data_IF_092892479830
#
_entry.id   IF_092892479830
#
_cell.length_a   1.000
_cell.length_b   1.000
_cell.length_c   1.000
_cell.angle_alpha   90.00
_cell.angle_beta   90.00
_cell.angle_gamma   90.00
#
_symmetry.space_group_name_H-M   'P 1'
#
loop_
_entity.id
_entity.type
_entity.pdbx_description
1 polymer ?
#
# COMPACT_ATOMS: atom_id res chain seq x y z
N UNK A 1 20.45 -19.28 -13.01
CA UNK A 1 19.27 -19.67 -13.89
C UNK A 1 18.89 -18.02 -14.22
N UNK A 2 18.69 -17.67 -15.52
CA UNK A 2 18.54 -16.08 -15.96
C UNK A 2 16.38 -16.46 -15.96
N UNK A 3 15.85 -15.81 -14.92
CA UNK A 3 14.42 -15.62 -14.53
C UNK A 3 14.09 -14.75 -16.20
N UNK A 4 13.88 -15.21 -17.48
CA UNK A 4 13.27 -14.59 -18.47
C UNK A 4 11.32 -14.51 -17.95
N UNK A 5 11.33 -13.59 -18.15
CA UNK A 5 9.89 -12.10 -17.60
C UNK A 5 9.26 -13.19 -19.52
N UNK A 6 8.27 -14.03 -18.63
CA UNK A 6 7.17 -14.57 -19.62
C UNK A 6 6.42 -13.17 -20.15
N UNK A 7 5.71 -13.44 -21.00
CA UNK A 7 4.83 -12.71 -21.94
C UNK A 7 3.72 -12.28 -20.72
N UNK A 8 3.51 -12.92 -20.06
CA UNK A 8 2.03 -13.45 -18.53
C UNK A 8 2.59 -12.21 -18.10
N UNK A 9 3.78 -12.71 -17.35
CA UNK A 9 3.95 -11.60 -16.18
C UNK A 9 4.43 -10.47 -16.50
N UNK A 10 4.86 -10.53 -17.65
CA UNK A 10 5.13 -8.79 -18.26
C UNK A 10 3.53 -8.15 -18.22
N UNK A 11 2.66 -8.88 -18.72
CA UNK A 11 1.61 -8.36 -18.80
C UNK A 11 0.93 -7.74 -16.95
N UNK A 12 1.11 -8.81 -16.24
CA UNK A 12 0.65 -9.18 -15.01
C UNK A 12 1.53 -7.67 -14.21
N UNK A 13 2.43 -7.44 -14.73
CA UNK A 13 3.52 -6.38 -14.36
C UNK A 13 3.22 -4.75 -14.37
N UNK A 14 2.60 -4.65 -15.87
CA UNK A 14 1.89 -3.29 -16.33
C UNK A 14 0.77 -2.78 -16.25
N UNK A 15 -0.41 -3.87 -15.60
CA UNK A 15 -1.65 -3.50 -15.31
C UNK A 15 -1.90 -2.81 -14.12
N UNK A 16 -3.01 -2.30 -14.04
CA UNK A 16 -3.25 -1.78 -12.45
C UNK A 16 -3.60 -2.22 -11.51
N UNK A 17 -3.15 -1.76 -10.43
CA UNK A 17 -2.97 -1.92 -9.14
C UNK A 17 -4.30 -1.93 -8.53
N UNK A 18 -4.95 -3.11 -8.03
CA UNK A 18 -6.62 -3.02 -7.39
C UNK A 18 -6.95 -3.01 -6.06
N UNK A 19 -8.17 -2.49 -5.96
CA UNK A 19 -7.99 -2.06 -4.32
C UNK A 19 -7.82 -3.78 -3.30
N UNK A 20 -8.07 -4.73 -4.02
CA UNK A 20 -7.93 -5.73 -3.34
C UNK A 20 -6.02 -6.25 -3.00
N UNK A 21 -5.56 -5.33 -3.90
CA UNK A 21 -4.33 -6.01 -3.90
C UNK A 21 -3.46 -4.99 -3.06
N UNK A 22 -4.07 -3.51 -3.06
CA UNK A 22 -3.30 -2.75 -2.01
C UNK A 22 -3.87 -3.18 -0.60
N UNK A 23 -5.03 -4.05 -0.23
CA UNK A 23 -5.60 -4.26 1.45
C UNK A 23 -5.18 -5.78 1.55
N UNK A 24 -4.43 -6.64 0.73
CA UNK A 24 -4.18 -7.74 1.14
C UNK A 24 -2.69 -6.91 1.04
N UNK A 25 -1.87 -6.73 0.19
CA UNK A 25 -0.04 -5.84 0.74
C UNK A 25 0.19 -5.35 2.01
N UNK A 26 -1.49 -4.51 2.19
CA UNK A 26 -1.44 -3.67 3.91
C UNK A 26 -1.49 -5.08 4.80
N UNK A 27 -1.99 -5.56 4.81
CA UNK A 27 -2.70 -6.69 5.82
C UNK A 27 -1.44 -8.16 5.56
N UNK A 28 -0.91 -8.09 4.95
CA UNK A 28 0.41 -8.89 4.54
C UNK A 28 1.45 -8.35 5.84
N UNK A 29 1.44 -6.87 6.09
CA UNK A 29 2.72 -6.44 6.52
C UNK A 29 2.64 -6.65 8.55
N UNK A 30 3.55 -7.61 8.67
CA UNK A 30 3.80 -8.24 10.17
C UNK A 30 3.51 -6.80 11.20
N UNK A 31 2.85 -7.40 12.40
CA UNK A 31 2.18 -6.40 13.38
C UNK A 31 3.66 -5.69 14.14
N UNK A 32 4.65 -6.67 14.01
CA UNK A 32 6.04 -6.20 15.04
C UNK A 32 6.82 -5.49 13.87
N UNK A 33 6.52 -4.39 13.15
CA UNK A 33 7.47 -4.07 11.80
C UNK A 33 7.13 -2.71 12.40
N UNK A 34 6.58 -2.15 13.17
CA UNK A 34 6.65 -0.87 13.74
C UNK A 34 6.55 -0.55 15.08
N UNK A 35 7.55 -0.29 15.61
CA UNK A 35 7.35 0.40 16.82
C UNK A 35 8.44 1.80 16.05
N UNK A 36 8.17 2.55 14.93
CA UNK A 36 8.80 3.29 14.69
C UNK A 36 8.56 4.74 16.20
N UNK A 37 9.50 5.48 16.28
CA UNK A 37 9.24 6.18 17.68
C UNK A 37 8.09 7.03 18.02
N UNK A 38 7.01 7.42 17.26
CA UNK A 38 5.80 7.47 16.76
C UNK A 38 4.17 6.67 17.43
N UNK A 39 5.09 5.41 17.64
CA UNK A 39 4.16 4.49 18.75
C UNK A 39 3.17 3.70 17.92
N UNK A 40 2.33 4.15 16.63
CA UNK A 40 1.67 3.53 15.63
C UNK A 40 1.99 2.44 15.07
N UNK A 41 1.67 1.13 15.15
CA UNK A 41 1.80 -0.09 14.96
C UNK A 41 1.62 -0.46 13.21
N UNK A 42 1.40 -1.66 12.79
CA UNK A 42 0.60 -1.81 11.52
C UNK A 42 -0.53 -2.51 12.11
N UNK A 43 -0.70 -3.09 13.32
CA UNK A 43 -1.72 -3.16 13.85
C UNK A 43 -2.92 -2.06 14.50
N UNK A 44 -2.45 -0.92 14.93
CA UNK A 44 -3.50 -0.19 14.85
C UNK A 44 -3.92 0.62 13.58
N UNK A 45 -3.33 0.23 12.33
CA UNK A 45 -3.82 0.79 11.32
C UNK A 45 -4.69 -0.34 10.63
N UNK A 46 -4.23 -1.45 10.77
CA UNK A 46 -5.31 -2.71 10.23
C UNK A 46 -6.78 -2.73 11.15
N UNK A 47 -6.36 -2.19 12.45
CA UNK A 47 -8.05 -2.48 13.31
C UNK A 47 -8.59 -0.65 12.75
N UNK A 48 -7.93 0.17 12.03
CA UNK A 48 -8.53 1.50 11.61
C UNK A 48 -8.79 1.61 10.22
N UNK A 49 -8.98 0.15 9.93
CA UNK A 49 -9.25 0.39 8.36
C UNK A 49 -10.14 0.53 7.94
N UNK A 50 -11.47 -0.09 8.46
CA UNK A 50 -12.63 0.70 8.41
C UNK A 50 -12.90 2.16 8.13
N UNK A 51 -12.07 2.98 8.72
CA UNK A 51 -12.41 4.48 9.43
C UNK A 51 -11.38 4.91 8.05
N UNK A 52 -9.80 4.38 7.93
CA UNK A 52 -8.95 4.77 7.01
C UNK A 52 -8.96 4.14 5.52
N UNK A 53 -8.96 3.08 5.75
CA UNK A 53 -8.90 2.09 4.27
C UNK A 53 -9.19 2.13 2.79
N UNK A 54 -10.31 3.71 3.29
CA UNK A 54 -10.76 4.08 1.52
C UNK A 54 -9.96 4.89 1.40
N UNK A 55 -9.55 5.71 1.91
CA UNK A 55 -8.64 7.16 1.58
C UNK A 55 -6.95 6.46 1.69
N UNK A 56 -6.47 5.49 2.39
CA UNK A 56 -5.58 4.72 1.75
C UNK A 56 -5.24 4.22 0.36
N UNK A 57 -6.28 3.62 0.33
CA UNK A 57 -6.69 2.63 -0.73
C UNK A 57 -6.65 3.42 -2.71
N UNK A 58 -6.99 4.99 -1.89
CA UNK A 58 -7.23 5.75 -3.21
C UNK A 58 -6.07 6.52 -3.00
N UNK A 59 -5.18 6.51 -2.38
CA UNK A 59 -3.83 7.33 -2.58
C UNK A 59 -2.63 6.34 -3.07
N UNK A 60 -3.12 5.26 -3.02
CA UNK A 60 -1.78 4.43 -3.41
C UNK A 60 -2.25 3.98 -4.89
N UNK A 61 -3.89 3.87 -5.11
CA UNK A 61 -4.39 3.67 -6.60
C UNK A 61 -3.84 5.01 -7.17
N UNK A 62 -3.76 6.44 -6.81
CA UNK A 62 -3.45 7.73 -7.36
C UNK A 62 -1.82 7.68 -7.53
N UNK A 63 -1.32 7.45 -6.55
CA UNK A 63 0.27 7.23 -7.02
C UNK A 63 0.80 6.47 -8.03
N UNK A 64 0.05 4.95 -8.22
CA UNK A 64 0.43 3.92 -9.18
C UNK A 64 0.10 4.37 -10.59
N UNK A 65 -1.11 5.16 -10.55
CA UNK A 65 -1.44 6.05 -11.85
C UNK A 65 -1.14 7.44 -11.98
N UNK A 66 -0.34 8.34 -11.06
CA UNK A 66 0.46 9.67 -11.36
C UNK A 66 1.67 9.58 -11.11
N UNK A 67 2.45 8.82 -10.37
CA UNK A 67 3.49 8.89 -9.85
C UNK A 67 3.82 10.15 -8.36
N UNK A 68 2.39 10.65 -7.98
CA UNK A 68 2.83 11.24 -6.81
C UNK A 68 2.33 10.85 -5.46
N UNK A 69 2.90 10.34 -4.61
CA UNK A 69 1.94 10.44 -3.80
C UNK A 69 1.29 11.06 -2.87
N UNK A 70 -0.02 11.47 -2.90
CA UNK A 70 -0.88 12.38 -2.71
C UNK A 70 -0.20 12.71 -1.10
N UNK A 71 0.33 14.25 -0.85
CA UNK A 71 0.63 14.27 0.90
C UNK A 71 -0.02 14.51 1.84
N UNK A 72 -0.69 13.63 2.20
CA UNK A 72 -1.72 12.93 3.30
C UNK A 72 -0.88 13.92 4.55
N UNK A 73 0.41 13.87 4.83
CA UNK A 73 1.23 13.96 5.55
C UNK A 73 1.33 15.79 5.92
N UNK A 74 -0.06 16.16 5.80
CA UNK A 74 0.34 17.95 5.96
C UNK A 74 -0.83 18.27 7.13
N UNK A 75 -0.74 17.35 8.53
CA UNK A 75 -0.87 18.04 9.99
C UNK A 75 -0.54 17.36 10.89
N UNK A 76 1.12 17.49 10.97
CA UNK A 76 1.47 17.52 12.21
C UNK A 76 2.30 18.84 12.34
N UNK A 77 1.85 20.00 12.32
CA UNK A 77 2.62 21.25 12.84
C UNK A 77 2.01 21.34 13.95
#
# INVERSE_FOLDING_TARGET
>A
MPHIITTDEGVRLIRQVTREEVKAAFFDIAEDKAPGPDGYSAAFFKAAWPVVGEEMTQAVLEFFQNGRLLSMLHSLR
#
